data_IF_396955113771
#
_entry.id   IF_396955113771
#
_cell.length_a   1.000
_cell.length_b   1.000
_cell.length_c   1.000
_cell.angle_alpha   90.00
_cell.angle_beta   90.00
_cell.angle_gamma   90.00
#
_symmetry.space_group_name_H-M   'P 1'
#
loop_
_entity.id
_entity.type
_entity.pdbx_description
1 polymer ?
#
# COMPACT_ATOMS: atom_id res chain seq x y z
N UNK A 1 5.14 -13.77 40.65
CA UNK A 1 4.42 -14.32 39.86
C UNK A 1 5.57 -14.19 38.65
N UNK A 2 6.02 -14.49 37.24
CA UNK A 2 6.69 -13.97 36.01
C UNK A 2 5.67 -14.51 35.07
N UNK A 3 4.82 -13.05 34.82
CA UNK A 3 4.24 -13.29 33.48
C UNK A 3 4.42 -13.42 32.61
N UNK A 4 4.71 -14.64 31.58
CA UNK A 4 5.02 -15.33 30.49
C UNK A 4 4.78 -14.05 29.59
N UNK A 5 5.91 -13.45 28.72
CA UNK A 5 5.17 -12.30 27.42
C UNK A 5 4.61 -13.21 27.36
N UNK A 6 3.48 -12.94 25.82
CA UNK A 6 2.53 -13.33 25.43
C UNK A 6 2.85 -13.74 23.97
N UNK A 7 2.75 -14.91 23.77
CA UNK A 7 3.70 -16.01 22.88
C UNK A 7 3.73 -15.15 20.84
N UNK A 8 4.01 -14.45 20.38
CA UNK A 8 3.66 -13.82 18.99
C UNK A 8 3.54 -15.10 18.11
N UNK A 9 2.15 -15.54 17.50
CA UNK A 9 1.97 -16.02 16.44
C UNK A 9 1.94 -15.53 15.11
N UNK A 10 2.43 -16.27 14.12
CA UNK A 10 2.22 -15.73 13.06
C UNK A 10 1.27 -16.05 12.50
N UNK A 11 0.29 -15.22 12.64
CA UNK A 11 -1.24 -15.43 12.02
C UNK A 11 -1.61 -14.50 10.62
N UNK A 12 -2.15 -15.48 9.55
CA UNK A 12 -2.96 -14.21 8.70
C UNK A 12 -4.35 -13.62 9.35
N UNK A 13 -4.67 -12.45 8.87
CA UNK A 13 -5.70 -11.21 9.06
C UNK A 13 -6.26 -10.98 7.97
N UNK A 14 -7.21 -11.44 7.90
CA UNK A 14 -8.24 -11.19 7.00
C UNK A 14 -8.54 -9.36 7.13
N UNK A 15 -8.56 -8.89 5.31
CA UNK A 15 -8.72 -7.76 4.68
C UNK A 15 -9.45 -7.32 4.00
N UNK A 16 -10.06 -6.31 3.60
CA UNK A 16 -10.61 -5.90 2.35
C UNK A 16 -9.92 -5.35 1.13
N UNK A 17 -9.80 -5.07 0.13
CA UNK A 17 -8.79 -4.16 -0.39
C UNK A 17 -9.64 -4.99 -1.92
N UNK A 18 -8.93 -3.75 -2.96
CA UNK A 18 -8.91 -4.18 -4.55
C UNK A 18 -7.51 -4.46 -4.80
N UNK A 19 -7.58 -4.61 -6.18
CA UNK A 19 -6.35 -5.07 -7.26
C UNK A 19 -6.40 -5.23 -8.31
N UNK A 20 -5.48 -4.46 -9.02
CA UNK A 20 -5.59 -4.66 -10.92
C UNK A 20 -4.74 -5.32 -11.46
N UNK A 21 -4.78 -5.69 -12.07
CA UNK A 21 -3.64 -6.42 -13.30
C UNK A 21 -3.50 -5.97 -14.35
N UNK A 22 -2.25 -5.87 -14.68
CA UNK A 22 -2.05 -4.51 -16.40
C UNK A 22 -0.84 -4.66 -16.50
N UNK A 23 -0.67 -4.71 -17.84
CA UNK A 23 0.73 -4.25 -18.00
C UNK A 23 1.57 -2.57 -18.62
N UNK A 24 2.40 -2.43 -19.06
CA UNK A 24 2.66 -0.71 -19.02
C UNK A 24 2.58 -0.49 -17.46
N UNK A 25 2.81 0.93 -17.83
CA UNK A 25 3.40 1.86 -16.38
C UNK A 25 1.34 1.77 -16.02
N UNK A 26 1.92 2.72 -14.08
CA UNK A 26 0.31 2.63 -13.45
C UNK A 26 0.19 3.99 -14.25
N UNK A 27 0.28 5.44 -15.07
CA UNK A 27 0.22 6.39 -15.18
C UNK A 27 -0.06 6.02 -16.57
N UNK A 28 0.15 5.04 -17.29
CA UNK A 28 -0.53 4.48 -18.50
C UNK A 28 -0.63 2.76 -18.95
N UNK A 29 -1.78 2.25 -18.16
CA UNK A 29 -2.26 1.27 -17.99
C UNK A 29 -2.35 0.41 -19.19
N UNK A 30 -2.20 -0.60 -19.38
CA UNK A 30 -2.09 -1.26 -20.56
C UNK A 30 -2.76 -2.94 -20.61
N UNK A 31 -3.56 -3.67 -21.43
CA UNK A 31 -3.95 -4.90 -21.35
C UNK A 31 -2.48 -5.62 -21.11
N UNK A 32 -2.90 -6.46 -19.84
CA UNK A 32 -1.66 -7.47 -19.36
C UNK A 32 -0.99 -8.38 -20.79
N UNK A 33 0.13 -8.48 -20.92
CA UNK A 33 0.48 -9.31 -21.44
C UNK A 33 1.56 -10.94 -21.20
N UNK A 34 1.82 -11.52 -21.66
CA UNK A 34 2.67 -12.60 -21.99
C UNK A 34 4.23 -12.03 -20.70
N UNK A 35 4.60 -11.13 -21.64
CA UNK A 35 6.51 -10.30 -21.30
C UNK A 35 5.99 -9.08 -20.53
N UNK A 36 4.73 -8.95 -20.19
CA UNK A 36 4.59 -7.49 -19.20
C UNK A 36 2.99 -7.43 -18.58
N UNK A 37 3.18 -8.14 -17.03
CA UNK A 37 1.97 -8.31 -16.07
C UNK A 37 2.93 -8.11 -14.95
N UNK A 38 1.46 -6.96 -14.52
CA UNK A 38 1.93 -6.35 -12.96
C UNK A 38 0.89 -5.90 -12.26
N UNK A 39 0.56 -6.00 -10.57
CA UNK A 39 -0.42 -6.00 -9.89
C UNK A 39 -0.32 -5.07 -8.96
N UNK A 40 -0.81 -4.18 -9.24
CA UNK A 40 -1.31 -3.44 -7.53
C UNK A 40 -2.79 -3.52 -6.93
N UNK A 41 -2.20 -3.36 -5.56
CA UNK A 41 -2.63 -3.16 -4.27
C UNK A 41 -3.37 -2.31 -3.60
N UNK A 42 -4.54 -2.24 -3.68
CA UNK A 42 -5.17 -0.86 -2.99
C UNK A 42 -5.84 -1.61 -1.71
N UNK A 43 -5.51 -1.41 -0.48
CA UNK A 43 -6.08 -1.59 0.64
C UNK A 43 -6.48 -0.55 1.43
N UNK A 44 -7.43 -1.13 2.29
CA UNK A 44 -8.44 -0.05 3.07
C UNK A 44 -8.45 -0.25 4.40
N UNK A 45 -9.04 0.53 5.65
CA UNK A 45 -9.38 0.44 6.28
C UNK A 45 -8.62 -0.25 8.14
N UNK A 46 -8.67 -1.33 8.53
CA UNK A 46 -7.51 -1.66 9.81
C UNK A 46 -6.28 -1.75 9.38
N UNK A 47 -6.45 -2.50 8.26
CA UNK A 47 -4.97 -2.86 7.50
C UNK A 47 -4.21 -2.11 7.27
N UNK A 48 -4.86 -0.71 6.24
CA UNK A 48 -3.74 0.02 6.15
C UNK A 48 -3.56 1.21 7.02
N UNK A 49 -4.78 1.61 8.20
CA UNK A 49 -4.27 2.03 9.51
C UNK A 49 -3.05 1.55 10.13
N UNK A 50 -3.37 0.71 10.33
CA UNK A 50 -2.05 -0.14 10.99
C UNK A 50 -0.31 -0.62 10.39
N UNK A 51 -0.63 -0.34 9.44
CA UNK A 51 0.79 -0.05 8.19
C UNK A 51 1.54 1.97 8.23
N UNK A 52 0.07 2.03 8.21
CA UNK A 52 0.40 3.91 8.24
C UNK A 52 1.00 4.17 9.88
N UNK A 53 0.59 3.46 10.56
CA UNK A 53 0.81 4.37 12.09
C UNK A 53 2.54 3.71 11.93
N UNK A 54 2.66 2.56 11.39
CA UNK A 54 4.36 1.89 11.69
C UNK A 54 5.64 2.59 10.64
N UNK A 55 4.42 2.84 9.63
CA UNK A 55 5.60 3.69 8.22
C UNK A 55 6.12 4.63 8.75
N UNK A 56 7.36 5.14 8.29
CA UNK A 56 7.67 6.74 8.56
C UNK A 56 8.46 6.78 7.27
N UNK A 57 9.05 7.93 7.09
CA UNK A 57 8.70 9.38 7.71
C UNK A 57 6.91 9.89 7.59
N UNK A 58 6.53 10.68 7.79
CA UNK A 58 5.39 11.51 7.61
C UNK A 58 5.35 12.77 6.93
N UNK A 59 4.82 12.62 5.51
CA UNK A 59 5.36 13.60 4.95
C UNK A 59 3.50 14.28 4.91
N UNK A 60 4.10 15.61 4.86
CA UNK A 60 2.70 16.51 4.85
C UNK A 60 2.95 17.38 3.32
N UNK A 61 1.48 17.76 2.96
CA UNK A 61 1.63 18.73 2.06
C UNK A 61 2.86 17.74 0.66
N UNK A 62 2.43 16.02 0.29
CA UNK A 62 2.59 15.58 -0.51
C UNK A 62 2.04 15.61 -1.77
N UNK A 63 2.29 15.45 -3.06
CA UNK A 63 1.03 15.08 -4.27
C UNK A 63 0.59 16.27 -4.77
N UNK A 64 0.95 17.40 -4.58
CA UNK A 64 -0.24 18.31 -4.57
C UNK A 64 -1.19 18.57 -3.56
N UNK A 65 -1.64 17.68 -2.64
CA UNK A 65 -2.79 17.83 -1.94
C UNK A 65 -2.43 18.81 -0.92
N UNK A 66 -3.48 19.93 -0.35
CA UNK A 66 -2.92 21.00 0.77
C UNK A 66 -3.94 19.86 1.55
N UNK A 67 -3.77 20.58 3.09
CA UNK A 67 -5.07 20.49 3.89
C UNK A 67 -4.28 19.56 4.72
N UNK A 68 -5.14 18.12 5.56
CA UNK A 68 -5.01 17.25 6.77
C UNK A 68 -4.61 15.50 5.80
N UNK A 69 -4.24 15.79 4.45
CA UNK A 69 -3.44 14.81 3.74
C UNK A 69 -2.05 14.43 4.39
N UNK A 70 -1.78 13.37 4.79
CA UNK A 70 -0.84 12.82 5.14
C UNK A 70 -0.13 11.45 4.37
N UNK A 71 0.80 11.25 4.09
CA UNK A 71 1.39 10.42 3.39
C UNK A 71 3.15 9.62 3.97
N UNK A 72 2.66 8.59 3.86
CA UNK A 72 4.15 7.58 4.86
C UNK A 72 4.33 6.91 3.53
N UNK A 73 5.29 7.10 3.07
CA UNK A 73 5.99 5.85 2.10
C UNK A 73 7.22 5.53 2.49
N UNK A 74 7.71 3.88 2.54
CA UNK A 74 8.58 3.38 1.94
C UNK A 74 8.95 2.65 1.17
N UNK A 75 10.09 3.03 0.07
CA UNK A 75 10.33 1.80 -1.11
C UNK A 75 8.76 2.07 -2.18
N UNK A 76 8.38 0.75 -2.15
CA UNK A 76 7.19 0.71 -2.69
C UNK A 76 5.73 0.61 -2.55
N UNK A 77 5.99 0.51 -1.18
CA UNK A 77 4.70 0.93 -0.23
C UNK A 77 4.10 2.45 0.19
N UNK A 78 3.12 2.46 -0.11
CA UNK A 78 2.65 4.13 -0.13
C UNK A 78 1.40 3.99 0.75
N UNK A 79 1.38 4.62 1.76
CA UNK A 79 0.14 4.53 3.11
C UNK A 79 -0.22 6.00 2.82
N UNK A 80 -1.77 6.47 2.98
CA UNK A 80 -1.92 8.31 3.06
C UNK A 80 -3.32 8.06 3.72
N UNK A 81 -3.23 9.20 4.11
CA UNK A 81 -4.90 9.80 5.06
C UNK A 81 -5.20 11.00 4.69
N UNK A 82 -6.44 10.91 3.91
CA UNK A 82 -7.35 12.21 3.96
C UNK A 82 -8.83 11.87 4.66
N UNK A 83 -9.01 13.07 5.08
CA UNK A 83 -10.29 13.07 6.05
C UNK A 83 -11.80 12.58 5.50
N UNK A 84 -11.51 12.44 3.91
CA UNK A 84 -13.07 11.87 3.51
C UNK A 84 -12.96 10.38 3.63
N UNK A 85 -11.55 10.01 3.31
CA UNK A 85 -11.99 8.84 2.33
C UNK A 85 -10.82 7.58 3.13
N UNK A 86 -10.29 8.57 4.79
CA UNK A 86 -9.66 7.63 5.34
C UNK A 86 -8.35 7.40 4.59
N UNK A 87 -7.99 5.65 5.70
CA UNK A 87 -6.50 5.30 5.32
C UNK A 87 -6.76 4.45 4.38
N UNK A 88 -5.70 4.76 3.15
CA UNK A 88 -5.36 3.74 2.24
C UNK A 88 -4.19 3.34 2.26
N UNK A 89 -3.52 2.24 1.13
CA UNK A 89 -1.87 1.56 1.42
C UNK A 89 -2.57 1.39 -0.46
N UNK A 90 -1.22 1.65 -0.95
CA UNK A 90 -0.97 1.49 -2.51
C UNK A 90 0.59 0.30 -2.33
N UNK A 91 0.47 -0.97 -2.87
CA UNK A 91 1.62 -1.44 -2.99
C UNK A 91 1.50 -2.74 -4.57
N UNK A 92 2.30 -2.83 -5.49
CA UNK A 92 2.49 -3.56 -6.20
C UNK A 92 3.73 -4.15 -6.42
N UNK A 93 3.66 -5.66 -7.37
CA UNK A 93 4.49 -6.70 -8.23
C UNK A 93 4.89 -6.60 -9.49
N UNK A 94 5.82 -6.51 -9.84
CA UNK A 94 6.27 -7.26 -11.38
C UNK A 94 5.73 -8.51 -11.37
N UNK A 95 4.60 -9.42 -12.02
CA UNK A 95 4.42 -10.66 -12.26
C UNK A 95 5.16 -11.64 -12.81
N UNK A 96 6.47 -11.02 -13.01
CA UNK A 96 7.20 -12.03 -14.00
C UNK A 96 8.38 -12.33 -13.48
N UNK A 97 8.89 -11.22 -13.13
CA UNK A 97 10.07 -11.25 -11.57
C UNK A 97 10.06 -11.12 -10.20
N UNK A 98 8.82 -11.21 -10.07
CA UNK A 98 8.76 -11.19 -8.30
C UNK A 98 9.14 -9.01 -7.71
N UNK A 99 9.65 -8.24 -8.26
CA UNK A 99 9.68 -7.57 -7.64
C UNK A 99 8.85 -6.42 -7.17
N UNK A 100 8.76 -6.04 -6.27
CA UNK A 100 7.98 -5.36 -5.80
C UNK A 100 8.38 -3.82 -6.82
N UNK A 101 7.25 -2.76 -6.92
CA UNK A 101 6.95 -1.92 -7.62
C UNK A 101 5.69 -1.13 -6.71
N UNK A 102 5.96 0.23 -7.17
CA UNK A 102 4.72 1.15 -6.56
C UNK A 102 3.47 1.06 -7.13
N UNK A 103 2.70 0.86 -6.08
CA UNK A 103 1.02 0.86 -6.29
C UNK A 103 0.21 1.73 -6.51
N UNK A 104 0.93 3.34 -6.54
CA UNK A 104 0.06 4.35 -6.99
C UNK A 104 0.96 5.60 -7.22
N UNK A 105 0.64 6.51 -8.12
CA UNK A 105 1.48 7.32 -8.67
C UNK A 105 0.44 8.65 -8.20
N UNK A 106 1.70 9.90 -7.38
CA UNK A 106 0.83 10.93 -7.42
C UNK A 106 1.46 11.89 -8.83
#
# INVERSE_FOLDING_TARGET
MAQSAPQWLFSYQPFKGRYAIYGGSLSDPQPPTRKDKRVAFWIDGKAAKQLFDVMGPDLRNACGVDGEYRLRQRAEVSCSYHPRDGHHCDFGFDLLTGRSIGGAIC
#
